data_IF_538054099745
#
_entry.id   IF_538054099745
#
_cell.length_a   1.000
_cell.length_b   1.000
_cell.length_c   1.000
_cell.angle_alpha   90.00
_cell.angle_beta   90.00
_cell.angle_gamma   90.00
#
_symmetry.space_group_name_H-M   'P 1'
#
loop_
_entity.id
_entity.type
_entity.pdbx_description
1 polymer ?
#
# COMPACT_ATOMS: atom_id res chain seq x y z
N UNK A 1 -7.55 -13.95 -10.20
CA UNK A 1 -6.00 -13.97 -10.58
C UNK A 1 -4.80 -12.70 -11.16
N UNK A 2 -6.19 -11.82 -11.48
CA UNK A 2 -5.97 -10.60 -11.50
C UNK A 2 -5.53 -9.49 -10.42
N UNK A 3 -6.08 -9.80 -9.38
CA UNK A 3 -5.92 -9.09 -8.19
C UNK A 3 -4.50 -9.47 -7.46
N UNK A 4 -4.18 -10.55 -7.21
CA UNK A 4 -2.99 -11.77 -6.96
C UNK A 4 -1.87 -10.88 -7.98
N UNK A 5 -1.79 -10.88 -9.27
CA UNK A 5 -0.85 -10.42 -9.61
C UNK A 5 -0.37 -9.09 -9.98
N UNK A 6 -1.65 -8.51 -9.29
CA UNK A 6 -1.04 -6.53 -9.53
C UNK A 6 -0.47 -6.32 -7.61
N UNK A 7 -1.25 -7.07 -6.79
CA UNK A 7 -0.82 -6.80 -5.52
C UNK A 7 1.15 -7.82 -5.22
N UNK A 8 1.00 -8.60 -5.91
CA UNK A 8 2.64 -9.18 -6.01
C UNK A 8 3.62 -8.96 -6.55
N UNK A 9 2.88 -7.89 -8.13
CA UNK A 9 3.77 -6.92 -8.70
C UNK A 9 3.85 -5.61 -8.01
N UNK A 10 2.92 -5.39 -7.11
CA UNK A 10 3.07 -3.83 -6.62
C UNK A 10 4.18 -4.10 -5.25
N UNK A 11 4.13 -5.32 -4.37
CA UNK A 11 4.84 -5.42 -3.99
C UNK A 11 6.71 -5.67 -4.30
N UNK A 12 7.02 -6.21 -5.38
CA UNK A 12 8.42 -7.04 -6.38
C UNK A 12 8.61 -5.35 -6.51
N UNK A 13 7.81 -4.22 -6.91
CA UNK A 13 8.14 -2.88 -7.30
C UNK A 13 8.50 -2.19 -5.59
N UNK A 14 7.49 -2.68 -4.68
CA UNK A 14 7.99 -1.61 -3.51
C UNK A 14 9.35 -2.04 -2.74
N UNK A 15 9.44 -3.38 -2.77
CA UNK A 15 10.91 -3.88 -2.54
C UNK A 15 12.09 -3.50 -3.31
N UNK A 16 11.84 -3.39 -4.66
CA UNK A 16 13.01 -2.67 -5.66
C UNK A 16 13.46 -1.04 -4.88
N UNK A 17 12.11 -0.40 -4.68
CA UNK A 17 11.93 1.04 -4.09
C UNK A 17 12.48 1.25 -2.31
N UNK A 18 12.56 0.29 -1.71
CA UNK A 18 12.90 -0.26 -0.46
C UNK A 18 14.25 -0.30 -0.56
N UNK A 19 15.13 -0.76 -1.55
CA UNK A 19 16.50 -1.44 -1.51
C UNK A 19 17.40 -0.07 -2.07
N UNK A 20 16.63 0.60 -3.58
CA UNK A 20 17.18 1.80 -3.68
C UNK A 20 17.16 2.85 -3.23
N UNK A 21 16.22 2.95 -1.91
CA UNK A 21 16.49 3.88 -0.71
C UNK A 21 17.45 3.59 0.39
N UNK A 22 17.62 2.26 0.60
CA UNK A 22 18.27 1.61 2.00
C UNK A 22 20.13 1.72 0.94
N UNK A 23 20.02 2.00 0.24
CA UNK A 23 21.64 1.84 -0.78
C UNK A 23 21.93 3.12 -0.98
N UNK A 24 21.37 4.05 -0.72
CA UNK A 24 22.08 5.34 -0.97
C UNK A 24 21.19 6.24 -1.95
N UNK A 25 19.58 5.73 -1.95
CA UNK A 25 18.44 6.69 -3.17
C UNK A 25 19.25 7.12 -4.18
N UNK A 26 18.24 7.10 -5.36
CA UNK A 26 18.94 7.41 -6.44
C UNK A 26 19.61 8.35 -6.82
N UNK A 27 19.90 9.61 -5.97
CA UNK A 27 20.65 10.72 -6.22
C UNK A 27 22.26 10.18 -5.16
N UNK A 28 22.22 9.64 -4.35
CA UNK A 28 23.31 8.49 -3.42
C UNK A 28 23.66 7.71 -4.33
N UNK A 29 23.76 7.21 -5.49
CA UNK A 29 24.43 6.07 -6.29
C UNK A 29 23.42 4.86 -5.78
N UNK A 30 22.61 4.70 -5.38
CA UNK A 30 21.82 3.40 -4.71
C UNK A 30 21.12 2.68 -6.03
N UNK A 31 21.10 1.50 -5.37
CA UNK A 31 20.99 0.07 -6.38
C UNK A 31 19.92 0.32 -6.93
N UNK A 32 19.33 0.63 -8.34
CA UNK A 32 18.13 0.48 -9.01
C UNK A 32 18.33 -1.00 -9.68
N UNK A 33 17.26 -1.57 -9.21
CA UNK A 33 17.10 -3.10 -9.59
C UNK A 33 16.71 -3.45 -10.89
N UNK A 34 16.65 -3.71 -12.00
CA UNK A 34 16.59 -4.57 -13.26
C UNK A 34 15.40 -4.42 -13.38
N UNK A 35 14.49 -4.77 -14.43
CA UNK A 35 13.43 -5.54 -14.38
C UNK A 35 13.23 -6.50 -14.75
N UNK A 36 14.47 -7.15 -14.86
CA UNK A 36 14.56 -8.65 -14.64
C UNK A 36 14.46 -9.08 -13.01
N UNK A 37 15.25 -8.46 -12.42
CA UNK A 37 15.17 -8.53 -10.90
C UNK A 37 13.33 -8.15 -10.33
N UNK A 38 12.90 -7.11 -10.87
CA UNK A 38 11.81 -7.04 -10.46
C UNK A 38 10.98 -7.97 -10.70
N UNK A 39 11.02 -8.98 -11.83
CA UNK A 39 9.95 -9.88 -12.05
C UNK A 39 10.45 -11.24 -11.31
N UNK A 40 11.92 -11.07 -11.20
CA UNK A 40 12.53 -12.30 -10.13
C UNK A 40 11.70 -12.05 -8.45
N UNK A 41 11.97 -11.11 -7.98
CA UNK A 41 10.77 -10.43 -7.02
C UNK A 41 9.83 -11.12 -6.99
N UNK A 42 9.06 -11.16 -7.74
CA UNK A 42 7.66 -11.02 -8.30
C UNK A 42 7.70 -12.65 -8.22
N UNK A 43 7.90 -13.20 -9.24
CA UNK A 43 8.19 -15.09 -9.16
C UNK A 43 8.43 -15.64 -7.98
N UNK A 44 9.69 -15.07 -6.57
CA UNK A 44 10.02 -15.30 -5.43
C UNK A 44 8.37 -15.29 -4.44
N UNK A 45 8.01 -14.09 -5.03
CA UNK A 45 6.87 -13.80 -4.16
C UNK A 45 5.58 -14.60 -4.70
N UNK A 46 5.45 -15.22 -5.92
CA UNK A 46 4.53 -16.39 -6.25
C UNK A 46 4.73 -16.94 -6.35
N UNK A 47 5.88 -18.05 -5.65
CA UNK A 47 6.58 -19.35 -5.13
C UNK A 47 6.21 -19.32 -3.99
N UNK A 48 6.57 -18.07 -2.79
CA UNK A 48 5.84 -18.24 -1.25
C UNK A 48 5.00 -18.44 -1.32
N UNK A 49 4.07 -17.66 -1.64
CA UNK A 49 2.57 -17.69 -1.74
C UNK A 49 2.04 -19.34 -1.96
N UNK A 50 2.50 -20.20 -3.12
CA UNK A 50 1.62 -20.85 -3.24
C UNK A 50 2.27 -21.84 -2.28
N UNK A 51 3.31 -21.72 -1.85
CA UNK A 51 4.00 -22.60 -0.57
C UNK A 51 3.39 -22.55 0.78
N UNK A 52 2.90 -21.49 1.09
CA UNK A 52 2.11 -21.26 2.25
C UNK A 52 0.92 -21.45 2.09
N UNK A 53 0.20 -21.38 0.65
CA UNK A 53 -1.58 -22.06 0.30
C UNK A 53 -1.30 -23.77 0.19
N UNK A 54 -0.09 -23.80 0.19
CA UNK A 54 0.10 -26.01 0.04
C UNK A 54 0.07 -26.29 1.55
N UNK A 55 0.21 -25.11 2.78
CA UNK A 55 0.00 -25.91 3.75
C UNK A 55 -0.89 -26.08 4.71
N UNK A 56 -1.27 -27.17 5.16
CA UNK A 56 -2.45 -27.66 5.78
C UNK A 56 -3.14 -25.58 6.91
N UNK A 57 -4.01 -26.58 7.02
CA UNK A 57 -5.65 -25.04 6.90
C UNK A 57 -5.06 -24.61 8.76
N UNK A 58 -4.69 -25.07 9.52
CA UNK A 58 -4.06 -24.71 10.86
C UNK A 58 -2.76 -23.22 10.74
N UNK A 59 -1.96 -23.86 9.29
CA UNK A 59 -0.99 -23.12 9.12
C UNK A 59 -1.79 -21.63 8.63
N UNK A 60 -2.51 -21.67 7.61
CA UNK A 60 -3.26 -20.87 6.78
C UNK A 60 -3.90 -19.53 7.92
N UNK A 61 -4.90 -20.57 8.74
CA UNK A 61 -5.59 -19.81 9.98
C UNK A 61 -4.83 -18.99 10.97
N UNK A 62 -3.19 -19.21 10.89
CA UNK A 62 -1.98 -18.90 12.12
C UNK A 62 -1.53 -17.21 11.26
N UNK A 63 -1.33 -17.54 10.34
CA UNK A 63 -0.90 -16.33 9.16
C UNK A 63 -1.79 -15.54 8.90
N UNK A 64 -2.95 -15.75 8.66
CA UNK A 64 -4.18 -14.75 8.41
C UNK A 64 -4.86 -14.08 9.48
N UNK A 65 -4.50 -14.39 10.76
CA UNK A 65 -4.85 -14.17 12.08
C UNK A 65 -3.34 -12.76 12.06
N UNK A 66 -2.41 -13.50 11.95
CA UNK A 66 -1.31 -12.53 12.41
C UNK A 66 -1.40 -11.23 11.35
N UNK A 67 -1.58 -11.25 9.87
CA UNK A 67 -2.42 -10.38 8.99
C UNK A 67 -3.01 -9.73 9.12
N UNK A 68 -4.27 -9.81 9.86
CA UNK A 68 -5.36 -9.11 10.03
C UNK A 68 -4.30 -8.25 11.07
N UNK A 69 -3.88 -8.77 12.62
CA UNK A 69 -2.70 -7.93 13.32
C UNK A 69 -1.93 -6.99 13.11
N UNK A 70 -1.26 -7.72 12.08
CA UNK A 70 -0.03 -6.48 11.72
C UNK A 70 -1.02 -5.25 10.26
N UNK A 71 -2.02 -5.66 9.99
CA UNK A 71 -2.90 -4.75 9.10
C UNK A 71 -2.84 -3.79 10.03
N UNK A 72 -3.86 -4.10 10.90
CA UNK A 72 -4.44 -3.43 11.66
C UNK A 72 -3.48 -2.48 12.91
N UNK A 73 -2.00 -3.05 13.48
CA UNK A 73 -1.75 -2.28 13.69
C UNK A 73 -0.74 -1.53 13.01
N UNK A 74 -0.23 -1.74 11.78
CA UNK A 74 0.74 -0.93 10.93
C UNK A 74 -0.10 0.12 10.66
N UNK A 75 -1.96 0.19 10.01
CA UNK A 75 -2.16 1.33 10.37
C UNK A 75 -2.18 2.27 11.01
N UNK A 76 -2.48 1.79 11.94
CA UNK A 76 -2.43 2.81 12.91
C UNK A 76 -1.58 3.79 13.39
N UNK A 77 -0.23 2.92 12.93
CA UNK A 77 1.21 3.28 13.32
C UNK A 77 1.84 4.42 12.19
N UNK A 78 1.42 3.84 11.25
CA UNK A 78 1.42 5.00 9.93
C UNK A 78 0.75 6.17 9.70
N UNK A 79 -0.73 6.01 10.17
CA UNK A 79 -1.37 7.16 10.24
C UNK A 79 -1.00 8.23 11.83
N UNK A 80 -0.58 7.03 12.35
CA UNK A 80 0.09 8.52 13.40
C UNK A 80 1.42 9.11 13.26
N UNK A 81 2.20 8.11 12.71
CA UNK A 81 4.07 8.38 12.60
C UNK A 81 4.17 9.41 11.69
N UNK A 82 3.54 9.20 10.44
CA UNK A 82 3.90 10.67 8.80
C UNK A 82 3.65 11.25 9.22
N UNK A 83 2.14 11.84 9.64
CA UNK A 83 1.57 12.79 9.89
C UNK A 83 2.69 13.66 11.45
N UNK A 84 3.21 13.02 12.50
CA UNK A 84 3.98 13.46 13.59
C UNK A 84 5.14 13.45 13.27
N UNK A 85 5.93 13.07 12.71
CA UNK A 85 6.76 13.31 11.90
C UNK A 85 7.31 14.09 11.06
N UNK A 86 6.24 14.43 9.97
CA UNK A 86 6.30 16.00 8.80
C UNK A 86 6.11 16.97 9.67
N UNK A 87 7.28 17.52 9.24
CA UNK A 87 7.91 19.01 10.09
C UNK A 87 7.28 20.08 9.64
N UNK A 88 6.88 20.20 8.00
CA UNK A 88 5.98 20.96 6.91
C UNK A 88 4.44 20.18 6.90
N UNK A 89 3.39 20.80 6.87
CA UNK A 89 2.12 20.31 6.20
C UNK A 89 2.11 20.78 5.50
N UNK A 90 1.27 20.23 4.29
CA UNK A 90 0.48 21.00 3.05
C UNK A 90 -0.83 21.76 4.39
N UNK A 91 -1.36 23.15 3.64
CA UNK A 91 -2.56 23.54 3.94
C UNK A 91 -4.11 23.16 4.16
N UNK A 92 -4.87 23.35 4.96
CA UNK A 92 -5.92 22.62 4.95
C UNK A 92 -6.72 22.70 3.99
N UNK A 93 -6.48 24.01 3.03
CA UNK A 93 -7.25 24.59 1.75
C UNK A 93 -6.61 24.28 0.89
N UNK A 94 -5.76 23.43 0.80
CA UNK A 94 -4.81 22.60 -0.28
C UNK A 94 -4.99 21.35 -0.46
N UNK A 95 -5.82 21.01 0.92
CA UNK A 95 -6.06 18.68 1.03
C UNK A 95 -7.31 19.06 0.86
N UNK A 96 -8.20 19.82 0.89
CA UNK A 96 -9.83 19.51 0.78
C UNK A 96 -10.22 20.55 -0.38
N UNK A 97 -9.66 21.11 -1.03
CA UNK A 97 -9.94 21.98 -2.49
C UNK A 97 -8.93 21.91 -3.84
N UNK A 98 -7.56 21.35 -3.60
CA UNK A 98 -6.84 21.16 -4.79
C UNK A 98 -6.77 20.37 -5.42
N UNK A 99 -7.19 20.40 -6.88
CA UNK A 99 -7.44 19.17 -8.00
C UNK A 99 -6.34 19.35 -8.40
N UNK A 100 -5.76 18.34 -8.27
CA UNK A 100 -3.91 18.23 -9.35
C UNK A 100 -4.74 17.73 -10.69
N UNK A 101 -4.23 19.05 -11.79
CA UNK A 101 -4.88 18.75 -13.37
C UNK A 101 -3.55 18.64 -14.42
N UNK A 102 -2.31 19.12 -13.12
CA UNK A 102 -1.33 18.72 -14.30
C UNK A 102 -1.05 17.63 -14.52
N UNK A 103 -1.11 17.04 -16.14
CA UNK A 103 -0.63 15.49 -16.82
C UNK A 103 -0.26 16.29 -17.73
N UNK A 104 1.24 15.30 -18.14
CA UNK A 104 1.85 15.09 -19.25
C UNK A 104 0.88 14.69 -20.51
N UNK A 105 -0.16 14.17 -19.89
CA UNK A 105 -0.91 13.24 -21.30
C UNK A 105 -1.38 14.43 -22.08
N UNK A 106 -1.96 15.71 -21.56
CA UNK A 106 -2.64 16.97 -22.40
C UNK A 106 -4.24 16.53 -22.26
N UNK A 107 -4.97 16.31 -20.65
CA UNK A 107 -6.12 15.78 -20.16
C UNK A 107 -6.08 17.26 -19.59
N UNK A 108 -7.25 17.94 -20.32
CA UNK A 108 -7.84 19.45 -20.05
C UNK A 108 -9.30 19.14 -19.19
N UNK A 109 -10.14 17.78 -19.36
CA UNK A 109 -11.17 17.66 -18.25
C UNK A 109 -11.13 17.41 -17.10
N UNK A 110 -12.03 18.19 -16.48
CA UNK A 110 -11.40 18.17 -14.70
C UNK A 110 -12.30 16.83 -14.50
N UNK A 111 -13.27 16.79 -14.91
CA UNK A 111 -14.50 15.64 -14.50
C UNK A 111 -13.58 14.29 -14.95
N UNK A 112 -13.27 14.34 -16.05
CA UNK A 112 -12.67 12.94 -16.80
C UNK A 112 -11.17 13.10 -15.30
N UNK A 113 -10.05 14.05 -15.19
CA UNK A 113 -9.17 14.07 -14.07
C UNK A 113 -9.94 13.28 -12.90
N UNK A 114 -10.48 13.85 -12.30
CA UNK A 114 -11.81 13.86 -11.08
C UNK A 114 -12.23 11.65 -11.11
N UNK A 115 -12.84 11.34 -11.95
CA UNK A 115 -13.17 9.93 -12.30
C UNK A 115 -11.69 9.09 -12.06
N UNK A 116 -10.87 9.43 -12.89
CA UNK A 116 -9.40 8.89 -13.10
C UNK A 116 -8.62 8.28 -11.48
N UNK A 117 -9.09 9.59 -10.40
CA UNK A 117 -8.29 9.57 -9.41
C UNK A 117 -9.45 8.68 -8.20
N UNK A 118 -10.92 8.51 -8.89
CA UNK A 118 -11.58 7.58 -8.05
C UNK A 118 -11.41 5.97 -8.34
N UNK A 119 -10.37 6.20 -9.66
CA UNK A 119 -9.88 4.44 -10.27
C UNK A 119 -9.13 3.90 -8.92
N UNK A 120 -8.16 4.41 -8.09
CA UNK A 120 -7.51 4.34 -7.10
C UNK A 120 -8.35 3.73 -6.09
N UNK A 121 -8.91 4.51 -5.99
CA UNK A 121 -9.93 4.09 -4.34
C UNK A 121 -10.36 3.19 -4.82
N UNK A 122 -11.52 2.55 -6.22
CA UNK A 122 -12.27 1.52 -6.50
C UNK A 122 -11.25 0.27 -6.46
N UNK A 123 -9.69 0.55 -6.72
CA UNK A 123 -8.80 -0.84 -6.69
C UNK A 123 -9.05 -1.22 -5.00
N UNK A 124 -8.93 -0.17 -3.90
CA UNK A 124 -8.77 -0.53 -2.64
C UNK A 124 -10.18 -0.90 -1.99
N UNK A 125 -11.06 -1.07 -2.48
CA UNK A 125 -12.07 -1.80 -2.25
C UNK A 125 -12.56 -3.18 -2.46
N UNK A 126 -11.65 -3.97 -3.77
CA UNK A 126 -11.66 -4.85 -4.12
C UNK A 126 -11.36 -6.05 -3.39
N UNK A 127 -12.03 -7.43 -3.27
CA UNK A 127 -12.15 -8.21 -2.23
C UNK A 127 -12.89 -8.34 -1.16
N UNK A 128 -13.49 -7.29 -1.03
CA UNK A 128 -14.64 -7.20 0.70
C UNK A 128 -15.79 -8.29 0.02
N UNK A 129 -15.64 -8.91 -1.01
CA UNK A 129 -16.75 -10.02 -0.96
C UNK A 129 -15.94 -11.44 -0.47
N UNK A 130 -14.28 -11.29 -0.42
CA UNK A 130 -14.07 -12.22 0.29
C UNK A 130 -14.23 -13.03 1.49
N UNK A 131 -15.17 -12.44 2.26
CA UNK A 131 -15.60 -13.01 3.40
C UNK A 131 -16.81 -14.32 2.86
N UNK A 132 -17.47 -13.95 1.99
CA UNK A 132 -18.27 -14.86 1.07
C UNK A 132 -17.85 -16.17 0.16
N UNK A 133 -16.64 -16.83 0.19
CA UNK A 133 -15.84 -17.27 -0.59
C UNK A 133 -15.07 -18.35 0.74
N UNK A 134 -14.97 -17.15 1.48
CA UNK A 134 -14.74 -18.16 2.84
C UNK A 134 -15.88 -18.69 4.28
N UNK A 135 -17.44 -18.41 3.64
CA UNK A 135 -18.47 -18.64 4.70
C UNK A 135 -18.94 -19.94 4.93
N UNK A 136 -18.05 -21.15 3.77
CA UNK A 136 -18.10 -22.40 4.53
C UNK A 136 -17.35 -22.82 5.66
N UNK A 137 -16.27 -21.89 6.40
CA UNK A 137 -15.74 -22.44 7.37
C UNK A 137 -15.97 -21.50 8.35
N UNK A 138 -16.85 -20.35 8.35
CA UNK A 138 -16.99 -19.46 8.97
C UNK A 138 -18.14 -19.94 10.28
N UNK A 139 -18.25 -19.91 11.58
CA UNK A 139 -18.97 -20.20 12.34
C UNK A 139 -20.13 -19.25 12.11
N UNK A 140 -21.72 -19.88 12.00
CA UNK A 140 -22.88 -18.99 12.20
C UNK A 140 -22.32 -18.14 11.12
N UNK A 141 -21.94 -18.60 9.82
CA UNK A 141 -21.79 -17.73 8.33
C UNK A 141 -23.37 -17.16 7.71
N UNK A 142 -24.38 -17.40 8.39
CA UNK A 142 -25.71 -16.49 7.76
C UNK A 142 -25.62 -15.51 8.27
N UNK A 143 -25.08 -15.30 9.77
CA UNK A 143 -24.80 -13.65 10.40
C UNK A 143 -23.70 -13.06 10.56
N UNK A 144 -22.64 -14.19 10.45
CA UNK A 144 -21.02 -13.71 10.73
C UNK A 144 -20.91 -13.04 9.81
N UNK A 145 -21.06 -14.01 7.85
CA UNK A 145 -20.69 -13.28 6.94
C UNK A 145 -21.17 -12.07 6.38
N UNK A 146 -22.00 -11.60 6.26
CA UNK A 146 -22.61 -10.54 6.46
C UNK A 146 -22.31 -9.58 7.04
N UNK A 147 -21.85 -9.39 8.44
CA UNK A 147 -21.36 -8.73 9.64
C UNK A 147 -19.90 -8.48 9.38
N UNK A 148 -19.07 -9.71 9.13
CA UNK A 148 -18.06 -9.55 8.22
C UNK A 148 -17.55 -8.15 7.47
N UNK A 149 -18.58 -8.48 6.21
CA UNK A 149 -18.76 -7.59 5.33
C UNK A 149 -18.73 -6.22 5.34
N UNK A 150 -19.86 -5.82 5.91
CA UNK A 150 -20.65 -4.69 6.62
C UNK A 150 -19.09 -3.93 7.69
N UNK A 151 -18.64 -4.34 8.92
CA UNK A 151 -17.84 -3.83 9.37
C UNK A 151 -16.60 -3.65 9.33
N UNK A 152 -16.05 -4.49 7.97
CA UNK A 152 -14.55 -4.34 6.93
C UNK A 152 -14.32 -3.17 6.61
N UNK A 153 -15.84 -2.66 5.12
CA UNK A 153 -15.82 -1.56 4.63
C UNK A 153 -15.92 -0.70 5.70
N UNK A 154 -16.59 -0.42 6.56
CA UNK A 154 -17.24 0.88 7.59
C UNK A 154 -16.08 1.24 8.18
N UNK A 155 -14.81 0.13 8.91
CA UNK A 155 -14.03 0.10 9.53
C UNK A 155 -12.75 0.62 8.20
N UNK A 156 -13.13 0.22 6.93
CA UNK A 156 -11.80 0.64 6.19
C UNK A 156 -12.14 1.99 5.64
N UNK A 157 -13.41 2.20 5.49
CA UNK A 157 -13.65 3.93 5.41
C UNK A 157 -13.14 4.82 5.98
N UNK A 158 -13.29 4.73 7.45
CA UNK A 158 -12.92 6.02 8.71
C UNK A 158 -11.41 5.68 8.70
N UNK A 159 -10.89 4.65 9.37
CA UNK A 159 -8.89 4.03 9.19
C UNK A 159 -8.79 4.30 8.10
N UNK A 160 -8.82 4.37 6.81
CA UNK A 160 -8.65 4.57 5.71
C UNK A 160 -8.46 5.99 5.63
N UNK A 161 -9.55 6.53 5.39
CA UNK A 161 -9.94 8.12 5.30
C UNK A 161 -8.93 9.17 6.22
N UNK A 162 -8.92 8.26 7.52
CA UNK A 162 -7.57 9.33 8.46
C UNK A 162 -6.56 9.05 8.48
N UNK A 163 -5.82 8.07 7.65
CA UNK A 163 -5.03 7.19 7.15
C UNK A 163 -4.30 8.01 5.73
N UNK A 164 -5.27 8.42 4.90
CA UNK A 164 -4.97 9.09 3.61
C UNK A 164 -4.97 10.45 3.78
N UNK A 165 -5.95 10.92 4.84
CA UNK A 165 -5.43 12.70 5.37
C UNK A 165 -4.33 12.82 5.66
N UNK A 166 -3.97 11.98 6.81
CA UNK A 166 -2.57 12.28 7.29
C UNK A 166 -1.11 11.64 6.18
N UNK A 167 -1.10 10.97 5.36
CA UNK A 167 -0.57 11.14 4.15
C UNK A 167 -0.78 12.47 3.26
N UNK A 168 -1.94 12.80 3.06
CA UNK A 168 -2.20 14.17 2.18
C UNK A 168 -1.60 15.28 2.89
N UNK A 169 -1.63 15.05 4.26
CA UNK A 169 -1.19 16.41 4.99
C UNK A 169 0.91 16.30 4.84
N UNK A 170 1.51 14.96 4.31
CA UNK A 170 3.00 15.39 4.33
C UNK A 170 3.19 15.51 3.06
N UNK A 171 2.18 15.79 2.22
CA UNK A 171 2.90 16.05 0.29
C UNK A 171 2.79 17.64 0.68
N UNK A 172 4.26 17.64 0.13
CA UNK A 172 4.38 19.18 -0.03
C UNK A 172 4.40 19.02 -1.92
N UNK A 173 5.37 18.90 -2.70
CA UNK A 173 5.10 19.19 -4.05
C UNK A 173 4.66 17.82 -4.98
N UNK A 174 3.68 17.71 -5.60
CA UNK A 174 3.49 16.70 -6.19
C UNK A 174 4.27 16.23 -7.87
N UNK A 175 4.80 17.51 -8.07
CA UNK A 175 5.37 16.99 -9.46
C UNK A 175 6.96 16.70 -9.43
N UNK A 176 7.59 17.12 -7.51
CA UNK A 176 9.03 16.24 -7.29
C UNK A 176 8.39 15.06 -6.85
N UNK A 177 7.16 14.69 -6.17
CA UNK A 177 6.93 13.08 -5.72
C UNK A 177 6.88 12.32 -7.04
N UNK A 178 6.07 12.78 -7.96
CA UNK A 178 6.27 12.11 -9.52
C UNK A 178 7.52 12.01 -10.05
N UNK A 179 8.39 12.49 -9.53
CA UNK A 179 9.92 13.04 -11.24
C UNK A 179 10.69 11.85 -10.76
N UNK A 180 10.87 11.53 -11.74
CA UNK A 180 11.61 10.03 -11.49
C UNK A 180 13.09 10.53 -11.12
N UNK A 181 13.84 11.47 -10.66
CA UNK A 181 14.74 12.34 -10.73
C UNK A 181 15.15 12.45 -9.16
N UNK A 182 13.78 11.65 -7.92
CA UNK A 182 13.53 11.85 -6.81
C UNK A 182 14.36 10.79 -6.03
N UNK A 183 14.20 10.87 -4.77
CA UNK A 183 15.15 9.33 -3.77
C UNK A 183 15.04 8.40 -4.60
N UNK A 184 13.45 8.08 -4.86
CA UNK A 184 12.65 6.93 -4.79
C UNK A 184 12.13 6.63 -6.41
N UNK A 185 13.01 7.11 -7.24
CA UNK A 185 12.87 7.02 -8.52
C UNK A 185 11.49 7.01 -8.69
N UNK A 186 10.56 8.20 -8.39
CA UNK A 186 9.34 8.21 -8.98
C UNK A 186 8.20 7.93 -7.85
N UNK A 187 8.54 7.42 -7.17
CA UNK A 187 7.00 5.81 -6.15
C UNK A 187 6.56 6.97 -4.89
N UNK A 188 5.98 7.83 -5.40
CA UNK A 188 5.44 9.03 -4.31
C UNK A 188 5.20 8.74 -2.91
N UNK A 189 4.75 7.32 -2.59
CA UNK A 189 4.44 7.28 -1.05
C UNK A 189 5.98 7.37 0.05
N UNK A 190 6.74 6.34 -0.91
CA UNK A 190 8.35 5.95 -0.76
C UNK A 190 9.10 7.01 -0.46
N UNK A 191 9.41 8.32 -1.78
CA UNK A 191 9.02 9.73 -1.55
C UNK A 191 8.70 10.68 -0.42
N UNK A 192 7.21 10.37 0.27
CA UNK A 192 6.57 11.24 0.93
C UNK A 192 7.36 10.62 2.51
N UNK A 193 7.51 9.79 2.68
CA UNK A 193 7.88 8.70 3.75
C UNK A 193 9.35 9.10 4.34
N UNK A 194 10.14 9.12 3.19
CA UNK A 194 11.93 9.20 2.95
C UNK A 194 11.91 10.49 3.47
N UNK A 195 11.24 11.78 2.87
CA UNK A 195 11.27 13.41 3.13
C UNK A 195 11.06 13.18 4.44
N UNK A 196 9.59 13.03 4.75
CA UNK A 196 8.90 13.18 6.17
C UNK A 196 10.53 12.64 6.99
N UNK A 197 10.70 11.65 7.28
CA UNK A 197 12.41 11.13 8.16
C UNK A 197 13.31 11.81 8.07
N UNK A 198 13.54 12.27 6.69
CA UNK A 198 15.49 12.84 6.27
C UNK A 198 14.74 14.25 6.81
N UNK A 199 13.53 15.12 6.75
CA UNK A 199 13.68 16.80 6.78
C UNK A 199 13.56 16.51 8.34
N UNK A 200 12.81 15.82 9.22
CA UNK A 200 12.72 15.63 10.82
C UNK A 200 14.14 15.41 11.36
N UNK A 201 14.91 14.49 10.91
CA UNK A 201 15.73 13.82 11.44
C UNK A 201 17.48 13.48 10.77
N UNK A 202 17.76 14.44 9.75
CA UNK A 202 18.62 14.18 9.08
C UNK A 202 19.09 12.71 8.19
N UNK A 203 17.86 11.76 8.96
CA UNK A 203 18.19 9.88 8.27
C UNK A 203 16.57 10.02 7.38
N UNK A 204 16.48 9.35 6.56
CA UNK A 204 15.30 8.45 5.78
C UNK A 204 14.77 7.15 6.37
N UNK A 205 15.59 6.73 7.26
CA UNK A 205 15.49 5.13 7.61
C UNK A 205 14.19 4.94 8.32
N UNK A 206 13.83 5.89 9.00
CA UNK A 206 12.46 5.93 9.82
C UNK A 206 11.88 5.85 8.70
N UNK A 207 11.77 6.54 7.37
CA UNK A 207 10.69 5.87 5.99
C UNK A 207 10.74 4.64 5.50
N UNK A 208 11.77 4.68 5.58
CA UNK A 208 12.36 3.01 4.94
C UNK A 208 11.43 2.12 5.36
N UNK A 209 11.61 1.94 7.47
CA UNK A 209 10.69 1.20 8.27
C UNK A 209 9.53 0.88 7.62
N UNK A 210 8.84 2.17 7.73
CA UNK A 210 7.75 2.20 7.29
C UNK A 210 6.97 1.55 6.06
N UNK A 211 7.72 1.52 5.05
CA UNK A 211 7.59 1.11 3.95
C UNK A 211 7.74 -0.46 3.70
N UNK A 212 8.70 -0.82 5.16
CA UNK A 212 8.54 -2.05 5.60
C UNK A 212 7.51 -2.72 5.80
N UNK A 213 6.85 -1.67 6.74
CA UNK A 213 5.32 -2.26 7.29
C UNK A 213 4.69 -2.49 6.29
N UNK A 214 4.69 -1.37 5.42
CA UNK A 214 3.22 -1.87 3.85
C UNK A 214 4.05 -3.01 3.23
N UNK A 215 5.28 -3.35 2.98
CA UNK A 215 5.36 -4.50 2.50
C UNK A 215 5.03 -5.64 2.81
N UNK A 216 5.10 -6.36 4.17
CA UNK A 216 4.67 -7.23 4.50
C UNK A 216 2.88 -7.20 4.64
N UNK A 217 1.93 -5.66 5.00
CA UNK A 217 1.37 -5.83 4.47
C UNK A 217 0.73 -6.39 3.58
N UNK A 218 1.52 -5.79 2.36
CA UNK A 218 0.79 -6.20 0.93
C UNK A 218 0.99 -7.29 0.83
N UNK A 219 2.37 -8.25 1.22
CA UNK A 219 2.45 -9.43 1.12
C UNK A 219 1.41 -11.00 1.81
N UNK A 220 1.09 -10.17 2.72
CA UNK A 220 -0.20 -10.60 3.24
C UNK A 220 -1.58 -11.22 2.53
N UNK A 221 -1.46 -9.51 1.97
CA UNK A 221 -2.98 -9.22 1.12
C UNK A 221 -2.53 -10.28 -0.47
N UNK A 222 -1.32 -10.31 -0.70
CA UNK A 222 -1.00 -11.35 -2.32
C UNK A 222 -1.75 -12.87 -1.61
N UNK A 223 -0.88 -13.37 -0.20
CA UNK A 223 -0.74 -14.54 0.45
C UNK A 223 -2.90 -14.53 0.22
N UNK A 224 -3.79 -13.89 0.81
CA UNK A 224 -5.31 -14.22 1.06
C UNK A 224 -5.76 -14.19 -0.20
N UNK A 225 -4.96 -13.14 -1.21
CA UNK A 225 -5.82 -13.46 -2.35
C UNK A 225 -5.75 -14.63 -3.21
N UNK A 226 -4.74 -15.50 -2.77
CA UNK A 226 -4.09 -16.74 -3.43
C UNK A 226 -5.16 -17.62 -2.41
N UNK A 227 -5.31 -17.79 -1.06
CA UNK A 227 -6.30 -18.18 -0.20
C UNK A 227 -7.38 -18.71 -1.11
N UNK A 228 -8.26 -16.97 -1.03
CA UNK A 228 -9.52 -16.84 -1.62
C UNK A 228 -9.98 -17.38 -3.40
N UNK A 229 -8.53 -17.83 -4.39
CA UNK A 229 -8.72 -17.88 -5.29
C UNK A 229 -8.91 -19.07 -5.35
N UNK A 230 -8.57 -19.92 -4.53
CA UNK A 230 -8.07 -21.61 -4.78
C UNK A 230 -9.45 -22.23 -3.93
N UNK A 231 -10.14 -21.67 -3.35
CA UNK A 231 -11.48 -22.44 -2.61
C UNK A 231 -13.05 -22.06 -3.53
#
# INVERSE_FOLDING_TARGET
>A
WAVTTSVDFSLAQLIQVIILLSTGGNNGGGYLASKYVVIAFHAAILLSHALINSLPISWLSFFGQFAAAWNMLGVFVLMIAVPAVATERASAKFVFTHLNTDNSAGIHNNLYIFVLGLLMSQYTLTGYDASAHMTEETKNADKNGPIGIISAISISIVVGWGYILGITFAVKEIPYLLSPDNEAGGYAIAEVFYLAFKSRYGSGVGGIVCLGIVAVAIYFCGMSSVTSNSR
#
